data_IF_997214802755
#
_entry.id   IF_997214802755
#
_cell.length_a   1.000
_cell.length_b   1.000
_cell.length_c   1.000
_cell.angle_alpha   90.00
_cell.angle_beta   90.00
_cell.angle_gamma   90.00
#
_symmetry.space_group_name_H-M   'P 1'
#
loop_
_entity.id
_entity.type
_entity.pdbx_description
1 polymer ?
#
# COMPACT_ATOMS: atom_id res chain seq x y z
N UNK A 1 -61.86 67.55 -6.49
CA UNK A 1 -60.78 67.90 -6.42
C UNK A 1 -59.61 67.18 -5.26
N UNK A 2 -58.42 66.94 -6.13
CA UNK A 2 -57.62 65.60 -5.74
C UNK A 2 -57.55 64.16 -5.51
N UNK A 3 -56.99 63.63 -6.22
CA UNK A 3 -56.43 62.60 -6.81
C UNK A 3 -55.17 61.92 -5.64
N UNK A 4 -55.36 60.36 -5.41
CA UNK A 4 -54.06 59.89 -4.41
C UNK A 4 -54.38 58.25 -4.05
N UNK A 5 -54.27 57.60 -4.59
CA UNK A 5 -53.31 56.95 -5.00
C UNK A 5 -53.69 55.50 -4.61
N UNK A 6 -53.47 54.23 -4.69
CA UNK A 6 -53.70 53.44 -3.78
C UNK A 6 -52.24 52.54 -3.26
N UNK A 7 -52.58 52.47 -2.08
CA UNK A 7 -51.07 51.79 -1.42
C UNK A 7 -50.98 50.17 -1.14
N UNK A 8 -50.02 50.06 -1.72
CA UNK A 8 -49.26 48.36 -1.84
C UNK A 8 -49.06 48.06 -0.64
N UNK A 9 -49.65 46.66 -0.47
CA UNK A 9 -49.36 45.89 1.00
C UNK A 9 -48.15 45.23 1.07
N UNK A 10 -47.22 45.52 1.53
CA UNK A 10 -45.84 44.75 1.24
C UNK A 10 -45.79 43.00 1.92
N UNK A 11 -46.06 42.27 1.21
CA UNK A 11 -45.97 40.63 1.48
C UNK A 11 -44.69 40.56 2.04
N UNK A 12 -44.02 40.21 3.50
CA UNK A 12 -43.10 40.07 3.96
C UNK A 12 -42.89 38.52 3.24
N UNK A 13 -41.82 38.01 2.80
CA UNK A 13 -41.36 36.69 2.18
C UNK A 13 -40.26 36.43 3.20
N UNK A 14 -40.66 35.54 4.08
CA UNK A 14 -39.95 34.75 5.20
C UNK A 14 -39.20 33.46 4.25
N UNK A 15 -37.95 33.75 3.81
CA UNK A 15 -36.81 32.82 3.44
C UNK A 15 -36.83 31.67 4.65
N UNK A 16 -37.12 30.66 4.19
CA UNK A 16 -37.10 29.45 5.39
C UNK A 16 -35.94 29.04 4.97
N UNK A 17 -34.46 29.33 5.27
CA UNK A 17 -33.35 28.28 4.81
C UNK A 17 -33.68 26.86 5.47
N UNK A 18 -34.21 26.38 4.70
CA UNK A 18 -33.82 24.84 5.06
C UNK A 18 -32.31 24.51 4.49
N UNK A 19 -31.50 24.31 5.50
CA UNK A 19 -30.20 23.81 6.00
C UNK A 19 -30.54 22.00 6.04
N UNK A 20 -29.83 21.89 4.33
CA UNK A 20 -29.93 20.24 3.89
C UNK A 20 -28.32 20.50 4.47
N UNK A 21 -28.48 19.48 5.51
CA UNK A 21 -27.11 18.79 6.44
C UNK A 21 -26.72 17.87 5.50
N UNK A 22 -25.38 17.91 4.57
CA UNK A 22 -24.95 16.78 3.95
C UNK A 22 -24.25 16.16 5.01
N UNK A 23 -24.88 15.05 5.32
CA UNK A 23 -23.86 13.95 6.09
C UNK A 23 -23.17 13.51 5.62
N UNK A 24 -21.98 13.80 5.33
CA UNK A 24 -20.66 13.27 4.40
C UNK A 24 -20.57 12.04 5.95
N UNK A 25 -21.28 10.59 5.49
CA UNK A 25 -20.50 9.88 6.04
C UNK A 25 -19.30 9.49 5.73
N UNK A 26 -18.06 10.14 6.38
CA UNK A 26 -17.06 9.65 6.06
C UNK A 26 -17.07 7.86 6.97
N UNK A 27 -16.72 6.97 5.97
CA UNK A 27 -16.55 5.75 6.22
C UNK A 27 -15.40 5.69 6.74
N UNK A 28 -15.05 5.79 7.84
CA UNK A 28 -13.23 5.50 8.30
C UNK A 28 -13.23 3.99 7.99
N UNK A 29 -12.43 3.75 6.85
CA UNK A 29 -11.68 2.40 6.59
C UNK A 29 -10.56 2.26 7.56
N UNK A 30 -11.03 2.27 8.45
CA UNK A 30 -9.99 1.76 10.02
C UNK A 30 -9.70 0.46 9.75
N UNK A 31 -8.36 -0.33 8.81
CA UNK A 31 -8.15 -1.16 8.61
C UNK A 31 -8.06 -1.93 9.99
N UNK A 32 -7.97 -3.22 9.70
CA UNK A 32 -8.16 -4.59 10.91
C UNK A 32 -6.87 -4.62 11.60
N UNK A 33 -6.25 -3.76 12.11
CA UNK A 33 -4.96 -3.74 13.04
C UNK A 33 -6.09 -4.18 14.36
N UNK A 34 -5.85 -5.44 14.67
CA UNK A 34 -6.69 -5.51 16.26
C UNK A 34 -5.83 -4.11 17.02
N UNK A 35 -5.94 -3.42 17.73
CA UNK A 35 -5.57 -3.10 19.07
C UNK A 35 -5.35 -4.33 19.86
N UNK A 36 -3.56 -4.80 20.51
CA UNK A 36 -3.46 -5.42 21.61
C UNK A 36 -3.79 -4.83 22.40
N UNK A 37 -4.28 -5.02 23.56
CA UNK A 37 -4.81 -4.34 24.64
C UNK A 37 -3.78 -4.56 25.38
N UNK A 38 -3.10 -3.09 25.44
CA UNK A 38 -2.37 -2.50 26.65
C UNK A 38 -2.77 -0.95 26.56
N UNK A 39 -3.15 -0.81 27.15
CA UNK A 39 -3.72 1.12 27.26
C UNK A 39 -2.09 1.69 27.29
N UNK A 40 -1.82 1.99 26.13
CA UNK A 40 -0.74 3.24 25.84
C UNK A 40 -0.94 3.51 24.67
N UNK A 41 -0.12 5.16 24.74
CA UNK A 41 -0.20 5.74 23.57
C UNK A 41 0.17 5.72 22.13
N UNK A 42 0.10 4.76 22.20
CA UNK A 42 0.57 3.89 20.48
C UNK A 42 -0.62 3.81 19.58
N UNK A 43 -1.97 3.84 20.27
CA UNK A 43 -3.19 3.59 19.47
C UNK A 43 -3.79 4.29 18.30
N UNK A 44 -2.95 5.42 18.35
CA UNK A 44 -3.02 6.24 17.45
C UNK A 44 -1.72 6.44 16.09
N UNK A 45 -1.24 5.93 16.38
CA UNK A 45 0.02 5.87 15.72
C UNK A 45 -0.01 5.21 14.48
N UNK A 46 0.05 5.74 13.04
CA UNK A 46 -0.50 5.22 11.85
C UNK A 46 0.62 5.01 11.88
N UNK A 47 0.60 3.45 11.34
CA UNK A 47 1.34 2.41 10.80
C UNK A 47 1.96 2.71 8.92
N UNK A 48 3.27 3.04 9.03
CA UNK A 48 3.65 3.81 7.83
C UNK A 48 5.06 3.06 7.29
N UNK A 49 4.93 2.44 6.41
CA UNK A 49 6.18 1.90 5.37
C UNK A 49 6.40 2.79 4.09
N UNK A 50 8.07 3.06 4.18
CA UNK A 50 8.24 3.56 3.18
C UNK A 50 8.73 2.58 1.67
N UNK A 51 7.87 2.80 0.57
CA UNK A 51 8.82 1.97 -0.52
C UNK A 51 9.87 2.24 -1.27
N UNK A 52 11.28 2.42 -1.67
CA UNK A 52 11.96 2.68 -2.25
C UNK A 52 11.73 1.95 -3.75
N UNK A 53 11.29 2.50 -4.44
CA UNK A 53 11.23 1.38 -5.77
C UNK A 53 12.65 2.17 -6.73
N UNK A 54 12.73 1.13 -7.74
CA UNK A 54 13.96 0.92 -8.66
C UNK A 54 13.32 0.15 -9.37
N UNK A 55 13.10 0.99 -10.93
CA UNK A 55 12.35 0.72 -12.16
C UNK A 55 13.70 -0.02 -13.10
N UNK A 56 13.60 -1.35 -13.53
CA UNK A 56 15.22 -1.86 -14.37
C UNK A 56 14.20 -1.64 -15.49
N UNK A 57 12.40 -2.68 -15.13
CA UNK A 57 11.36 -2.58 -16.30
C UNK A 57 11.56 -1.29 -17.51
N UNK A 58 10.85 -1.22 -18.99
CA UNK A 58 9.83 -0.52 -19.41
C UNK A 58 8.86 -0.70 -18.95
N UNK A 59 8.13 0.35 -18.30
CA UNK A 59 6.64 0.02 -17.55
C UNK A 59 6.25 1.30 -18.27
N UNK A 60 4.89 1.36 -18.79
CA UNK A 60 4.40 2.74 -18.87
C UNK A 60 3.23 3.05 -17.71
N UNK A 61 3.75 4.39 -17.88
CA UNK A 61 3.38 5.26 -16.43
C UNK A 61 2.06 5.18 -15.73
N UNK A 62 1.23 4.85 -16.26
CA UNK A 62 0.07 4.35 -15.97
C UNK A 62 -0.29 3.51 -15.41
N UNK A 63 0.55 2.22 -15.82
CA UNK A 63 0.72 1.25 -15.53
C UNK A 63 1.41 0.94 -13.96
N UNK A 64 2.48 1.96 -13.56
CA UNK A 64 3.14 1.66 -12.52
C UNK A 64 2.01 2.97 -11.55
N UNK A 65 1.27 3.65 -12.14
CA UNK A 65 0.53 4.69 -10.74
C UNK A 65 -0.74 3.51 -10.51
N UNK A 66 -1.29 2.81 -11.46
CA UNK A 66 -2.31 2.03 -10.83
C UNK A 66 -1.30 0.65 -9.93
N UNK A 67 -0.33 0.21 -10.31
CA UNK A 67 0.37 -0.87 -9.34
C UNK A 67 0.42 -0.13 -8.14
N UNK A 68 1.35 1.01 -7.96
CA UNK A 68 1.13 1.81 -6.70
C UNK A 68 -0.06 1.98 -6.07
N UNK A 69 -0.67 2.33 -6.65
CA UNK A 69 -2.53 2.69 -6.08
C UNK A 69 -3.05 1.48 -5.75
N UNK A 70 -3.08 0.24 -6.34
CA UNK A 70 -3.34 -1.17 -6.04
C UNK A 70 -3.06 -1.69 -4.73
N UNK A 71 -1.55 -1.75 -4.60
CA UNK A 71 -0.60 -2.09 -3.77
C UNK A 71 -1.12 -1.50 -1.96
N UNK A 72 -1.26 0.16 -2.45
CA UNK A 72 -1.40 0.84 -0.86
C UNK A 72 -2.64 0.66 -1.25
N UNK A 73 -3.64 0.75 -1.91
CA UNK A 73 -4.83 0.25 -0.94
C UNK A 73 -4.91 -1.03 -0.56
N UNK A 74 -4.56 -2.42 -0.60
CA UNK A 74 -4.82 -3.16 -0.21
C UNK A 74 -3.74 -3.38 1.21
N UNK A 75 -2.50 -2.85 1.36
CA UNK A 75 -1.97 -2.52 2.53
C UNK A 75 -2.76 -1.74 3.30
N UNK A 76 -3.30 -0.97 2.91
CA UNK A 76 -4.29 0.69 3.80
C UNK A 76 -5.26 -0.38 4.42
N UNK A 77 -6.23 -1.27 3.44
CA UNK A 77 -6.82 -2.22 4.12
C UNK A 77 -6.83 -2.80 5.44
N UNK A 78 -5.32 -3.44 5.47
CA UNK A 78 -4.15 -4.01 6.04
C UNK A 78 -4.00 -3.49 7.35
N UNK A 79 -4.38 -2.18 7.22
CA UNK A 79 -3.66 -0.93 8.22
C UNK A 79 -2.22 -0.16 8.47
N UNK A 80 -2.17 -1.01 6.90
CA UNK A 80 -0.71 0.15 6.72
C UNK A 80 -0.51 1.56 5.54
N UNK A 81 0.08 2.45 5.87
CA UNK A 81 0.30 3.27 4.81
C UNK A 81 1.62 2.78 4.09
N UNK A 82 1.74 3.15 2.69
CA UNK A 82 2.58 2.79 2.10
C UNK A 82 3.03 4.57 1.58
N UNK A 83 3.90 4.92 2.15
CA UNK A 83 4.72 6.27 1.40
C UNK A 83 5.77 5.92 0.05
N UNK A 84 5.39 6.49 -0.97
CA UNK A 84 6.42 5.92 -2.34
C UNK A 84 7.49 6.85 -2.60
N UNK A 85 8.94 6.60 -2.71
CA UNK A 85 10.18 6.82 -3.17
C UNK A 85 9.77 6.67 -4.42
N UNK A 86 10.54 7.26 -5.78
CA UNK A 86 10.92 6.76 -6.87
C UNK A 86 12.80 6.74 -6.62
N UNK A 87 13.18 6.00 -7.26
CA UNK A 87 14.70 5.94 -6.97
C UNK A 87 15.18 5.81 -8.56
N UNK A 88 15.90 6.59 -8.65
CA UNK A 88 16.86 6.70 -10.12
C UNK A 88 18.07 5.54 -9.93
N UNK A 89 17.91 4.73 -11.05
CA UNK A 89 19.12 3.87 -10.87
C UNK A 89 20.81 4.24 -11.17
N UNK A 90 20.68 5.40 -11.34
CA UNK A 90 22.13 6.06 -12.12
C UNK A 90 22.54 7.10 -10.78
N UNK A 91 23.84 6.90 -9.84
CA UNK A 91 23.88 7.28 -8.43
C UNK A 91 23.84 8.58 -8.93
N UNK A 92 23.92 9.73 -9.54
CA UNK A 92 24.27 11.48 -9.57
C UNK A 92 22.85 11.41 -9.68
N UNK A 93 22.25 10.84 -10.10
CA UNK A 93 20.25 11.12 -10.00
C UNK A 93 19.65 10.75 -8.62
N UNK A 94 20.04 9.31 -8.13
CA UNK A 94 19.98 8.96 -7.02
C UNK A 94 19.54 10.10 -5.58
N UNK A 95 21.03 10.33 -5.96
CA UNK A 95 21.21 11.50 -4.81
C UNK A 95 20.08 12.97 -5.39
N UNK A 96 19.36 13.29 -6.10
CA UNK A 96 18.09 14.00 -6.48
C UNK A 96 17.15 13.82 -5.29
N UNK A 97 17.15 12.49 -4.83
CA UNK A 97 15.94 12.35 -3.53
C UNK A 97 16.98 11.67 -2.43
N UNK A 98 17.32 12.28 -1.66
CA UNK A 98 17.91 11.81 -0.39
C UNK A 98 17.81 10.88 0.27
N UNK A 99 16.55 10.69 0.55
CA UNK A 99 15.78 9.14 0.85
C UNK A 99 16.33 7.87 0.29
N UNK A 100 16.91 7.88 -1.21
CA UNK A 100 17.21 7.02 -1.21
C UNK A 100 19.06 6.79 -1.54
N UNK A 101 19.33 7.97 -0.86
CA UNK A 101 20.87 7.55 -0.38
C UNK A 101 21.12 7.88 0.96
N UNK A 102 20.50 7.52 1.60
CA UNK A 102 20.35 7.42 3.00
C UNK A 102 20.49 6.25 3.79
N UNK A 103 20.89 5.89 4.94
CA UNK A 103 20.98 4.43 5.29
C UNK A 103 19.76 3.93 5.78
N UNK A 104 18.97 2.72 5.26
CA UNK A 104 17.73 2.14 5.40
C UNK A 104 17.06 1.83 6.38
N UNK A 105 16.40 2.70 6.74
CA UNK A 105 15.86 2.20 8.04
C UNK A 105 14.76 1.12 8.12
N UNK A 106 14.64 0.61 9.35
CA UNK A 106 13.79 -0.80 9.48
C UNK A 106 12.39 -0.32 8.76
N UNK A 107 11.58 0.92 8.85
CA UNK A 107 10.14 1.16 7.64
C UNK A 107 10.57 0.88 6.82
N UNK A 108 11.44 0.47 5.84
CA UNK A 108 11.54 0.79 4.32
C UNK A 108 12.23 -0.23 3.78
N UNK A 109 11.03 -0.58 2.65
CA UNK A 109 10.71 -1.72 1.62
C UNK A 109 12.04 -1.34 0.58
N UNK A 110 12.80 -2.11 -0.10
CA UNK A 110 13.56 -1.59 -1.27
C UNK A 110 12.67 -2.66 -2.33
N UNK A 111 11.96 -2.30 -3.51
CA UNK A 111 11.37 -2.89 -4.35
C UNK A 111 11.98 -2.47 -5.66
N UNK A 112 12.48 -3.96 -6.29
CA UNK A 112 13.03 -3.88 -7.23
C UNK A 112 12.03 -3.92 -8.65
N UNK A 113 11.56 -3.45 -9.67
CA UNK A 113 10.50 -3.67 -10.80
C UNK A 113 11.33 -4.18 -11.87
N UNK A 114 11.68 -5.26 -12.29
CA UNK A 114 12.60 -6.35 -12.84
C UNK A 114 11.71 -6.45 -14.20
N UNK A 115 12.21 -5.84 -15.69
CA UNK A 115 12.11 -6.55 -16.32
C UNK A 115 11.78 -7.89 -16.70
N UNK A 116 12.41 -9.21 -15.77
CA UNK A 116 12.03 -10.46 -15.72
C UNK A 116 13.03 -10.95 -14.20
N UNK A 117 12.70 -11.92 -13.72
CA UNK A 117 13.38 -12.36 -12.99
C UNK A 117 14.07 -13.72 -13.52
N UNK A 118 15.53 -14.01 -13.23
CA UNK A 118 16.12 -15.09 -13.58
C UNK A 118 15.64 -16.33 -13.15
N UNK A 119 15.33 -17.68 -13.71
CA UNK A 119 15.29 -18.85 -13.12
C UNK A 119 15.83 -19.28 -11.80
N UNK A 120 15.36 -20.12 -10.59
CA UNK A 120 16.52 -20.13 -9.75
C UNK A 120 16.16 -21.06 -8.74
N UNK A 121 17.14 -21.84 -8.04
CA UNK A 121 16.50 -22.52 -7.02
C UNK A 121 15.93 -21.60 -5.94
N UNK A 122 15.43 -20.38 -5.91
CA UNK A 122 14.74 -19.48 -4.90
C UNK A 122 13.36 -19.00 -5.55
N UNK A 123 13.45 -18.94 -6.77
CA UNK A 123 12.40 -18.18 -7.88
C UNK A 123 12.38 -19.19 -9.04
N UNK A 124 11.09 -19.70 -8.31
CA UNK A 124 10.58 -20.58 -9.43
C UNK A 124 10.12 -19.87 -10.85
N UNK A 125 9.91 -20.26 -12.00
CA UNK A 125 9.56 -19.83 -13.51
C UNK A 125 8.21 -19.15 -13.53
N UNK A 126 7.23 -19.72 -12.41
CA UNK A 126 5.74 -19.23 -12.30
C UNK A 126 5.75 -17.74 -11.30
N UNK A 127 6.91 -17.85 -10.71
CA UNK A 127 6.67 -17.03 -9.46
C UNK A 127 6.93 -15.55 -9.89
N UNK A 128 5.90 -14.73 -9.70
CA UNK A 128 5.78 -13.16 -10.02
C UNK A 128 7.09 -12.35 -9.50
N UNK A 129 6.73 -12.83 -8.39
CA UNK A 129 8.17 -11.78 -7.41
C UNK A 129 9.24 -12.89 -6.72
N UNK A 130 10.22 -11.83 -6.20
CA UNK A 130 10.85 -12.64 -4.88
C UNK A 130 10.92 -11.61 -3.47
N UNK A 131 10.53 -12.12 -2.54
CA UNK A 131 10.88 -11.44 -1.24
C UNK A 131 11.91 -12.55 -0.91
N UNK A 132 12.86 -11.30 0.02
CA UNK A 132 14.18 -11.75 1.12
C UNK A 132 13.63 -11.59 2.20
N UNK A 133 12.97 -12.22 2.72
CA UNK A 133 12.96 -12.12 4.27
C UNK A 133 13.68 -12.93 5.24
N UNK A 134 13.73 -12.36 6.45
CA UNK A 134 15.14 -12.98 7.27
C UNK A 134 14.24 -13.31 8.70
N UNK A 135 15.25 -13.89 9.24
CA UNK A 135 14.37 -14.10 10.69
C UNK A 135 14.11 -12.79 11.50
N UNK A 136 13.12 -12.67 12.59
CA UNK A 136 13.01 -11.91 13.18
C UNK A 136 14.66 -10.84 13.67
N UNK A 137 14.63 -9.75 14.14
CA UNK A 137 13.37 -8.69 14.29
C UNK A 137 13.11 -7.97 13.52
N UNK A 138 13.92 -8.41 12.00
CA UNK A 138 13.17 -7.46 10.73
C UNK A 138 13.49 -8.35 9.81
N UNK A 139 11.64 -8.83 9.24
CA UNK A 139 11.79 -9.99 8.36
C UNK A 139 11.84 -9.95 6.95
N UNK A 140 12.95 -9.34 7.02
CA UNK A 140 13.35 -8.54 5.34
C UNK A 140 12.82 -7.31 5.35
N UNK A 141 13.94 -6.82 3.81
CA UNK A 141 13.57 -5.42 3.32
C UNK A 141 13.36 -5.32 2.04
N UNK A 142 14.14 -6.30 1.12
CA UNK A 142 14.15 -6.74 -0.07
C UNK A 142 12.96 -6.94 -0.75
N UNK A 143 12.32 -6.52 -1.61
CA UNK A 143 11.56 -7.38 -2.79
C UNK A 143 11.53 -6.87 -4.35
N UNK A 144 11.74 -8.16 -5.07
CA UNK A 144 11.67 -7.82 -6.46
C UNK A 144 10.74 -8.20 -7.17
N UNK A 145 9.78 -8.06 -8.07
CA UNK A 145 8.93 -8.11 -8.46
C UNK A 145 9.39 -8.11 -10.70
N UNK A 146 8.94 -9.13 -11.29
CA UNK A 146 8.84 -9.34 -12.76
C UNK A 146 7.25 -8.70 -13.44
N UNK A 147 8.11 -7.61 -14.37
CA UNK A 147 6.86 -7.19 -15.22
C UNK A 147 6.55 -7.98 -16.49
N UNK A 148 7.49 -8.84 -16.90
CA UNK A 148 6.72 -9.63 -17.62
C UNK A 148 6.25 -10.94 -17.31
N UNK A 149 5.71 -11.15 -16.07
CA UNK A 149 5.40 -12.73 -15.83
C UNK A 149 4.18 -11.77 -15.20
N UNK A 150 4.26 -10.58 -14.51
CA UNK A 150 2.77 -10.12 -14.54
C UNK A 150 1.74 -9.83 -15.66
N UNK A 151 2.99 -9.01 -16.93
CA UNK A 151 2.19 -9.61 -18.15
C UNK A 151 1.42 -10.52 -18.93
N UNK A 152 2.30 -11.92 -18.38
CA UNK A 152 2.23 -13.49 -18.48
C UNK A 152 0.66 -13.46 -18.08
N UNK A 153 1.01 -13.22 -17.01
CA UNK A 153 -0.67 -14.12 -16.08
C UNK A 153 -1.86 -13.74 -16.52
N UNK A 154 -1.89 -12.48 -17.01
CA UNK A 154 -3.01 -11.45 -18.02
C UNK A 154 -3.27 -12.45 -18.57
N UNK A 155 -2.76 -13.20 -19.17
CA UNK A 155 -2.92 -14.30 -19.92
C UNK A 155 -4.58 -14.89 -19.62
N UNK A 156 -4.38 -15.38 -18.24
CA UNK A 156 -5.69 -16.19 -17.57
C UNK A 156 -6.59 -15.16 -16.91
N UNK A 157 -6.28 -13.50 -17.12
CA UNK A 157 -7.41 -12.89 -16.71
C UNK A 157 -7.34 -11.09 -17.33
N UNK A 158 -7.94 -11.55 -18.24
CA UNK A 158 -8.13 -11.09 -19.43
C UNK A 158 -9.14 -9.12 -18.95
N UNK A 159 -9.72 -9.34 -17.49
CA UNK A 159 -10.43 -8.40 -16.87
C UNK A 159 -8.95 -7.72 -16.39
N UNK A 160 -8.32 -7.96 -16.01
CA UNK A 160 -7.19 -7.29 -15.44
C UNK A 160 -6.14 -6.35 -15.95
N UNK A 161 -6.03 -5.18 -15.63
CA UNK A 161 -5.03 -4.60 -16.23
C UNK A 161 -3.09 -4.84 -15.63
N UNK A 162 -2.09 -4.68 -16.70
CA UNK A 162 -1.21 -5.02 -16.02
C UNK A 162 -0.56 -4.43 -14.84
N UNK A 163 -0.54 -3.28 -14.41
CA UNK A 163 -1.15 -2.28 -13.18
C UNK A 163 -1.42 -2.72 -12.52
N UNK A 164 -2.64 -3.80 -12.62
CA UNK A 164 -3.83 -4.21 -11.59
C UNK A 164 -3.19 -5.68 -10.68
N UNK A 165 -2.68 -6.05 -11.86
CA UNK A 165 -1.75 -7.12 -11.60
C UNK A 165 -0.80 -7.29 -11.01
N UNK A 166 0.27 -6.02 -11.44
CA UNK A 166 1.59 -5.96 -10.63
C UNK A 166 1.34 -5.29 -8.97
N UNK A 167 -0.05 -4.82 -9.55
CA UNK A 167 -0.31 -4.36 -7.61
C UNK A 167 -0.05 -5.39 -6.79
N UNK A 168 -1.16 -5.99 -7.05
CA UNK A 168 -1.31 -7.18 -6.18
C UNK A 168 -0.22 -8.20 -5.57
N UNK A 169 1.00 -7.93 -6.82
CA UNK A 169 2.16 -9.01 -6.68
C UNK A 169 2.51 -8.07 -5.90
N UNK A 170 3.31 -6.73 -5.91
CA UNK A 170 3.95 -6.59 -4.86
C UNK A 170 3.12 -6.24 -3.65
N UNK A 171 1.70 -5.79 -3.47
CA UNK A 171 1.73 -6.40 -2.31
C UNK A 171 2.03 -7.80 -1.83
N UNK A 172 1.70 -8.91 -2.39
CA UNK A 172 1.96 -10.18 -2.12
C UNK A 172 3.56 -10.25 -1.54
N UNK A 173 4.48 -9.70 -2.16
CA UNK A 173 5.86 -9.59 -2.02
C UNK A 173 6.13 -8.81 -0.43
N UNK A 174 5.54 -7.69 -0.31
CA UNK A 174 5.47 -6.95 0.68
C UNK A 174 5.11 -8.03 1.81
N UNK A 175 3.64 -8.90 1.74
CA UNK A 175 3.23 -9.98 2.49
C UNK A 175 3.88 -10.73 2.91
N UNK A 176 5.23 -10.97 2.30
CA UNK A 176 6.29 -12.32 2.63
C UNK A 176 7.37 -11.43 3.22
N UNK A 177 7.54 -10.09 3.12
CA UNK A 177 8.53 -9.64 4.10
C UNK A 177 7.98 -9.43 5.83
N UNK A 178 7.13 -8.95 5.70
CA UNK A 178 5.80 -8.73 7.02
C UNK A 178 5.65 -10.02 7.22
N UNK A 179 5.30 -10.96 6.91
CA UNK A 179 4.43 -12.41 7.52
C UNK A 179 6.01 -13.05 7.75
N UNK A 180 6.79 -13.39 6.68
CA UNK A 180 7.91 -14.58 7.01
C UNK A 180 7.63 -15.39 5.52
N UNK A 181 8.37 -16.32 5.05
CA UNK A 181 8.71 -16.77 4.11
C UNK A 181 8.22 -17.75 3.85
N UNK A 182 7.51 -18.66 4.70
CA UNK A 182 6.14 -19.55 5.21
C UNK A 182 4.60 -19.30 5.29
N UNK A 183 4.58 -17.94 4.62
CA UNK A 183 3.31 -17.06 4.57
C UNK A 183 2.24 -17.27 3.76
N UNK A 184 2.75 -18.37 3.24
CA UNK A 184 1.69 -18.48 1.49
C UNK A 184 0.46 -19.32 2.46
N UNK A 185 -1.11 -18.48 2.01
CA UNK A 185 -1.72 -19.49 2.28
C UNK A 185 -3.01 -20.22 1.35
N UNK A 186 -3.69 -21.40 1.28
CA UNK A 186 -4.35 -22.10 0.18
C UNK A 186 -5.36 -20.97 -0.62
N UNK A 187 -5.59 -19.63 0.03
CA UNK A 187 -6.55 -19.26 -1.18
C UNK A 187 -6.08 -17.56 -0.90
N UNK A 188 -6.71 -16.92 -1.30
CA UNK A 188 -6.71 -14.80 -0.99
C UNK A 188 -5.10 -14.90 -1.80
N UNK A 189 -4.84 -13.45 -1.25
CA UNK A 189 -3.72 -12.63 -1.52
C UNK A 189 -2.09 -13.33 -1.75
N UNK A 190 -1.80 -13.87 -0.59
CA UNK A 190 -0.52 -14.87 -0.16
C UNK A 190 -1.16 -16.11 -0.66
N UNK A 191 -1.69 -16.57 -1.50
CA UNK A 191 -1.70 -17.99 -2.41
C UNK A 191 -0.20 -18.14 -3.15
N UNK A 192 0.47 -18.82 -3.56
CA UNK A 192 1.49 -19.46 -3.74
C UNK A 192 1.09 -19.16 -5.79
N UNK A 193 -0.22 -19.19 -5.92
CA UNK A 193 -0.66 -19.52 -7.34
C UNK A 193 -2.29 -18.94 -7.18
N UNK A 194 -2.78 -17.97 -8.18
CA UNK A 194 -3.99 -17.28 -7.60
C UNK A 194 -4.33 -18.05 -9.39
N UNK A 195 -6.15 -18.72 -8.38
CA UNK A 195 -6.57 -19.52 -9.72
C UNK A 195 -7.33 -17.99 -10.45
N UNK A 196 -8.34 -18.47 -11.03
CA UNK A 196 -9.34 -17.84 -12.26
C UNK A 196 -9.80 -17.01 -10.75
N UNK A 197 -10.54 -18.02 -9.46
CA UNK A 197 -11.35 -17.43 -8.51
C UNK A 197 -10.90 -16.01 -8.08
N UNK A 198 -9.24 -16.56 -7.65
CA UNK A 198 -8.63 -15.26 -7.40
C UNK A 198 -8.32 -14.17 -7.84
N UNK A 199 -7.91 -14.54 -9.64
CA UNK A 199 -7.80 -12.86 -10.83
C UNK A 199 -8.89 -12.40 -10.55
N UNK A 200 -10.29 -13.58 -10.41
CA UNK A 200 -11.52 -12.31 -10.98
C UNK A 200 -12.36 -11.67 -9.36
N UNK A 201 -11.49 -12.10 -7.68
CA UNK A 201 -11.36 -11.29 -7.01
C UNK A 201 -10.25 -9.91 -6.63
N UNK A 202 -10.00 -9.86 -7.50
CA UNK A 202 -8.25 -8.95 -7.86
C UNK A 202 -9.15 -8.17 -8.91
N UNK A 203 -10.04 -8.66 -9.57
CA UNK A 203 -10.35 -7.51 -10.96
C UNK A 203 -11.45 -6.46 -9.77
N UNK A 204 -12.14 -7.05 -9.01
CA UNK A 204 -13.17 -6.79 -8.50
C UNK A 204 -12.83 -5.96 -7.11
N UNK A 205 -11.04 -5.41 -6.58
CA UNK A 205 -10.65 -5.14 -5.91
C UNK A 205 -10.83 -6.24 -4.49
N UNK A 206 -11.33 -7.34 -4.41
CA UNK A 206 -11.69 -8.29 -3.20
C UNK A 206 -10.42 -8.89 -2.78
N UNK A 207 -9.21 -8.81 -3.86
CA UNK A 207 -8.40 -9.76 -3.24
C UNK A 207 -7.42 -9.37 -2.57
N UNK A 208 -7.60 -9.21 -1.08
CA UNK A 208 -6.49 -8.53 -0.19
C UNK A 208 -6.00 -9.85 1.20
N UNK A 209 -5.59 -9.26 1.57
CA UNK A 209 -5.03 -9.79 3.00
C UNK A 209 -5.85 -10.45 3.83
N UNK A 210 -6.21 -11.30 4.39
CA UNK A 210 -7.24 -11.77 5.75
C UNK A 210 -6.72 -11.35 6.72
N UNK A 211 -7.76 -11.18 8.00
CA UNK A 211 -8.36 -10.57 9.06
C UNK A 211 -6.93 -11.24 10.09
N UNK A 212 -6.22 -12.31 10.04
CA UNK A 212 -5.00 -12.84 10.45
C UNK A 212 -3.62 -12.55 10.03
N UNK A 213 -3.38 -12.32 8.55
CA UNK A 213 -2.61 -11.59 8.07
C UNK A 213 -2.47 -10.20 8.42
N UNK A 214 -3.41 -9.47 7.97
CA UNK A 214 -3.50 -7.99 8.61
C UNK A 214 -2.91 -8.06 10.01
N UNK A 215 -3.70 -8.46 11.05
CA UNK A 215 -3.09 -8.43 12.56
C UNK A 215 -1.39 -8.89 12.50
N UNK A 216 -0.56 -9.81 11.73
CA UNK A 216 0.58 -10.24 11.71
C UNK A 216 1.17 -8.89 10.51
N UNK A 217 0.73 -8.07 9.82
CA UNK A 217 1.82 -7.09 9.31
C UNK A 217 1.38 -6.07 10.05
N UNK A 218 0.59 -5.54 10.60
CA UNK A 218 0.50 -4.11 11.71
C UNK A 218 1.50 -5.11 13.21
N UNK A 219 1.67 -5.84 13.41
CA UNK A 219 2.74 -6.05 14.74
C UNK A 219 4.05 -5.85 13.92
N UNK A 220 4.38 -6.51 12.93
CA UNK A 220 5.80 -6.71 12.30
C UNK A 220 5.83 -5.07 12.09
N UNK A 221 4.60 -4.16 11.41
CA UNK A 221 5.16 -2.87 11.39
C UNK A 221 5.59 -2.13 12.07
N UNK A 222 4.80 -2.37 13.65
CA UNK A 222 5.13 -1.51 14.69
C UNK A 222 6.30 -2.04 15.20
N UNK A 223 6.94 -3.38 15.53
CA UNK A 223 8.47 -3.31 15.60
C UNK A 223 9.20 -3.32 14.93
N UNK A 224 8.99 -2.44 13.61
CA UNK A 224 10.09 -2.05 12.82
C UNK A 224 9.62 -0.22 13.38
N UNK A 225 8.69 0.18 13.83
CA UNK A 225 9.05 1.58 13.98
C UNK A 225 9.43 1.75 15.56
N UNK A 226 9.13 1.03 16.48
CA UNK A 226 9.49 0.79 17.25
C UNK A 226 11.25 0.58 17.58
N UNK A 227 12.07 -0.28 16.61
CA UNK A 227 13.30 -0.34 16.12
C UNK A 227 14.02 0.91 16.04
N UNK A 228 13.15 1.74 14.54
CA UNK A 228 14.08 2.67 13.98
C UNK A 228 13.87 3.78 15.33
N UNK A 229 12.79 4.24 16.14
CA UNK A 229 12.46 4.69 17.03
C UNK A 229 14.05 4.51 18.44
N UNK A 230 14.21 3.15 18.76
CA UNK A 230 15.48 3.35 19.42
C UNK A 230 16.77 3.73 18.91
N UNK A 231 17.01 3.18 17.26
CA UNK A 231 17.85 3.59 16.71
C UNK A 231 18.27 5.05 16.40
N UNK A 232 16.98 5.96 16.15
CA UNK A 232 17.29 7.22 15.93
C UNK A 232 17.77 7.94 17.35
N UNK A 233 16.82 7.38 18.77
CA UNK A 233 17.49 7.98 20.22
C UNK A 233 18.70 7.75 20.86
N UNK A 234 19.66 6.52 20.25
CA UNK A 234 21.11 6.27 20.36
C UNK A 234 21.81 7.33 19.26
N UNK A 235 21.52 7.27 18.23
CA UNK A 235 22.55 8.06 17.12
C UNK A 235 22.19 9.44 17.63
N UNK A 236 20.88 9.87 18.62
CA UNK A 236 21.56 11.33 19.28
C UNK A 236 22.24 11.53 20.33
N UNK A 237 22.23 10.41 21.46
CA UNK A 237 23.25 10.09 22.36
C UNK A 237 24.29 9.94 22.30
N UNK A 238 24.86 9.44 20.95
CA UNK A 238 26.69 9.12 20.40
C UNK A 238 26.78 10.43 20.37
N UNK A 239 26.16 12.00 19.74
CA UNK A 239 26.52 13.04 19.36
C UNK A 239 26.56 14.43 20.48
#
# INVERSE_FOLDING_TARGET
MKKQGPKTSGWKLRAATSGLALLIVVADLAGKCPSLSQISEDANEQLRLTVLVYIYARIPEHDLARAKHVASRILQEAGVELAWVDCALSRPRAQLNPACAAPHAPTDIHLNIMPDLAEGPRVGGLAMGLAVATSPPNRGQFASISYARARKQLLEAPELTPGQLLGHGIAHEIGHLLLGTDSHSPTGLMSARWSSQELKLAAYSKLTFSDEQAAGICGDVRARMKAQKAQKSATAAMK
#
